data_IF_783558135124
#
_entry.id   IF_783558135124
#
_cell.length_a   1.000
_cell.length_b   1.000
_cell.length_c   1.000
_cell.angle_alpha   90.00
_cell.angle_beta   90.00
_cell.angle_gamma   90.00
#
_symmetry.space_group_name_H-M   'P 1'
#
loop_
_entity.id
_entity.type
_entity.pdbx_description
1 polymer ?
#
# COMPACT_ATOMS: atom_id res chain seq x y z
N UNK A 1 3.36 22.04 -53.08
CA UNK A 1 2.88 23.31 -51.04
C UNK A 1 1.72 22.19 -50.21
N UNK A 2 1.51 20.44 -51.08
CA UNK A 2 0.37 19.38 -50.18
C UNK A 2 1.58 18.72 -49.62
N UNK A 3 2.48 18.08 -49.77
CA UNK A 3 3.59 17.54 -49.18
C UNK A 3 3.99 17.79 -47.43
N UNK A 4 4.11 18.99 -46.97
CA UNK A 4 4.40 19.63 -46.11
C UNK A 4 3.51 19.21 -44.37
N UNK A 5 2.60 18.85 -44.82
CA UNK A 5 1.19 18.45 -43.88
C UNK A 5 1.16 16.98 -43.88
N UNK A 6 1.11 16.17 -44.70
CA UNK A 6 1.55 15.02 -44.43
C UNK A 6 2.64 13.81 -43.83
N UNK A 7 3.72 14.59 -44.24
CA UNK A 7 5.03 14.48 -43.45
C UNK A 7 5.31 14.90 -42.27
N UNK A 8 4.73 16.23 -41.29
CA UNK A 8 4.86 16.28 -39.94
C UNK A 8 3.26 14.93 -39.46
N UNK A 9 2.53 15.38 -40.19
CA UNK A 9 1.64 14.46 -39.34
C UNK A 9 2.06 12.69 -39.43
N UNK A 10 2.95 12.08 -40.20
CA UNK A 10 3.59 10.99 -39.53
C UNK A 10 4.53 11.51 -38.49
N UNK A 11 5.31 12.37 -38.23
CA UNK A 11 5.88 12.63 -37.44
C UNK A 11 5.53 12.60 -36.01
N UNK A 12 4.13 13.44 -35.63
CA UNK A 12 3.19 13.82 -34.75
C UNK A 12 2.85 12.51 -34.44
N UNK A 13 1.96 11.98 -35.44
CA UNK A 13 1.63 10.21 -34.77
C UNK A 13 2.46 9.23 -34.01
N UNK A 14 3.76 9.47 -34.43
CA UNK A 14 5.20 8.91 -33.97
C UNK A 14 5.18 9.11 -32.43
N UNK A 15 5.23 10.11 -32.24
CA UNK A 15 5.28 11.58 -30.95
C UNK A 15 3.99 10.61 -30.16
N UNK A 16 2.79 10.81 -30.69
CA UNK A 16 1.35 10.28 -29.68
C UNK A 16 1.68 8.56 -29.24
N UNK A 17 2.04 7.77 -29.84
CA UNK A 17 2.74 6.24 -29.95
C UNK A 17 3.50 6.41 -28.89
N UNK A 18 4.57 6.81 -28.95
CA UNK A 18 5.44 7.19 -27.61
C UNK A 18 5.10 7.58 -26.59
N UNK A 19 4.43 8.62 -26.38
CA UNK A 19 3.55 9.35 -25.91
C UNK A 19 2.44 8.33 -24.34
N UNK A 20 1.68 7.68 -25.39
CA UNK A 20 1.04 6.71 -24.90
C UNK A 20 1.60 5.57 -23.98
N UNK A 21 2.60 4.76 -24.82
CA UNK A 21 3.34 3.85 -24.43
C UNK A 21 4.04 4.26 -22.95
N UNK A 22 4.75 5.69 -23.53
CA UNK A 22 5.09 6.52 -21.89
C UNK A 22 3.85 6.20 -20.91
N UNK A 23 3.05 6.28 -21.29
CA UNK A 23 1.66 6.66 -20.18
C UNK A 23 1.13 5.56 -19.52
N UNK A 24 1.81 4.46 -20.05
CA UNK A 24 1.20 3.00 -20.07
C UNK A 24 1.99 2.73 -18.92
N UNK A 25 3.72 2.78 -19.20
CA UNK A 25 4.77 2.58 -18.65
C UNK A 25 4.28 3.61 -16.65
N UNK A 26 4.10 4.59 -17.18
CA UNK A 26 4.05 5.87 -15.88
C UNK A 26 2.96 5.09 -14.95
N UNK A 27 1.76 4.70 -15.54
CA UNK A 27 0.61 3.96 -14.93
C UNK A 27 1.35 2.84 -14.10
N UNK A 28 1.46 1.93 -14.63
CA UNK A 28 2.01 0.28 -14.15
C UNK A 28 3.06 1.02 -12.93
N UNK A 29 4.10 2.13 -13.52
CA UNK A 29 5.08 2.16 -12.49
C UNK A 29 4.82 3.37 -11.57
N UNK A 30 3.86 4.03 -11.67
CA UNK A 30 3.52 4.70 -10.54
C UNK A 30 2.55 4.04 -9.57
N UNK A 31 1.86 3.02 -9.82
CA UNK A 31 0.83 2.25 -9.41
C UNK A 31 1.83 1.54 -8.18
N UNK A 32 3.30 0.66 -8.94
CA UNK A 32 3.96 0.10 -8.06
C UNK A 32 4.87 0.66 -6.82
N UNK A 33 4.72 2.94 -7.47
CA UNK A 33 5.80 3.21 -6.56
C UNK A 33 4.71 4.27 -5.64
N UNK A 34 3.60 3.69 -4.79
CA UNK A 34 3.12 4.09 -4.11
C UNK A 34 2.30 5.58 -4.15
N UNK A 35 2.59 6.14 -4.78
CA UNK A 35 2.84 8.07 -4.68
C UNK A 35 2.04 8.73 -6.17
N UNK A 36 1.06 7.94 -6.36
CA UNK A 36 -0.57 7.97 -7.69
C UNK A 36 -1.54 8.59 -6.99
N UNK A 37 -1.37 10.09 -6.56
CA UNK A 37 -2.84 10.61 -6.29
C UNK A 37 -3.88 10.31 -5.84
N UNK A 38 -3.98 8.87 -5.59
CA UNK A 38 -5.66 8.47 -4.98
C UNK A 38 -5.58 8.64 -3.22
N UNK A 39 -4.54 8.32 -2.73
CA UNK A 39 -3.67 7.44 -1.20
C UNK A 39 -4.43 9.35 -0.32
N UNK A 40 -4.37 10.24 -1.17
CA UNK A 40 -5.48 11.67 -0.16
C UNK A 40 -6.52 11.23 0.86
N UNK A 41 -7.04 10.48 -0.24
CA UNK A 41 -8.66 9.74 0.67
C UNK A 41 -8.77 8.37 0.82
N UNK A 42 -7.86 8.09 0.55
CA UNK A 42 -7.67 6.44 0.94
C UNK A 42 -6.41 6.49 1.85
N UNK A 43 -5.60 7.09 2.74
CA UNK A 43 -4.64 6.39 3.58
C UNK A 43 -4.90 7.26 4.95
N UNK A 44 -4.87 6.52 6.08
CA UNK A 44 -5.33 7.08 6.97
C UNK A 44 -4.19 7.84 7.96
N UNK A 45 -2.61 6.94 7.75
CA UNK A 45 -1.53 7.81 7.92
C UNK A 45 -0.35 7.43 7.63
N UNK A 46 0.60 7.98 7.47
CA UNK A 46 2.18 7.38 6.96
C UNK A 46 2.84 7.62 8.30
N UNK A 47 3.96 6.17 8.67
CA UNK A 47 4.65 5.95 9.59
C UNK A 47 6.17 5.34 9.13
N UNK A 48 6.93 6.62 9.26
CA UNK A 48 8.59 6.53 8.79
C UNK A 48 8.49 5.97 7.13
N UNK A 49 7.68 6.65 6.64
CA UNK A 49 7.36 6.33 4.76
C UNK A 49 6.81 5.21 4.56
N UNK A 50 6.39 4.52 5.65
CA UNK A 50 5.08 3.42 4.97
C UNK A 50 3.62 3.77 5.35
N UNK A 51 3.00 3.87 4.14
CA UNK A 51 1.17 4.82 4.15
C UNK A 51 0.87 2.95 4.67
N UNK A 52 -0.20 3.72 5.66
CA UNK A 52 -1.31 2.64 6.03
C UNK A 52 -2.54 3.10 5.20
N UNK A 53 -3.08 2.13 4.46
CA UNK A 53 -4.45 2.21 3.61
C UNK A 53 -5.78 2.60 4.82
N UNK A 54 -6.47 3.13 4.14
CA UNK A 54 -7.95 3.60 4.80
C UNK A 54 -8.41 2.25 4.99
N UNK A 55 -8.44 1.23 3.66
CA UNK A 55 -9.69 -0.02 3.43
C UNK A 55 -8.62 -0.97 4.51
N UNK A 56 -7.51 -1.07 4.66
CA UNK A 56 -6.78 -1.93 5.50
C UNK A 56 -6.73 -1.90 7.09
N UNK A 57 -7.10 -0.52 7.17
CA UNK A 57 -7.18 0.25 8.87
C UNK A 57 -8.67 -0.28 9.63
N UNK A 58 -9.78 0.19 7.73
CA UNK A 58 -11.16 -0.33 8.39
C UNK A 58 -11.83 -1.76 8.57
N UNK A 59 -10.67 -2.64 7.46
CA UNK A 59 -10.73 -4.30 8.06
C UNK A 59 -10.58 -4.55 9.21
N UNK A 60 -9.43 -4.03 9.81
CA UNK A 60 -8.73 -4.48 10.96
C UNK A 60 -9.54 -4.11 12.23
N UNK A 61 -10.03 -2.93 11.91
CA UNK A 61 -11.00 -1.99 12.48
C UNK A 61 -12.50 -3.13 12.82
N UNK A 62 -12.80 -3.39 12.02
CA UNK A 62 -14.03 -4.52 11.51
C UNK A 62 -13.62 -5.60 12.19
N UNK A 63 -12.65 -6.13 12.03
CA UNK A 63 -12.26 -7.58 12.54
C UNK A 63 -12.42 -7.45 14.16
N UNK A 64 -11.81 -6.43 15.04
CA UNK A 64 -11.56 -6.82 16.35
C UNK A 64 -13.09 -6.46 17.01
N UNK A 65 -13.32 -5.10 16.33
CA UNK A 65 -15.23 -4.86 16.33
C UNK A 65 -16.24 -5.90 16.38
N UNK A 66 -15.91 -7.46 15.79
CA UNK A 66 -16.33 -8.40 15.60
C UNK A 66 -16.54 -9.43 16.65
N UNK A 67 -15.28 -9.13 17.20
CA UNK A 67 -14.70 -9.93 18.96
C UNK A 67 -15.00 -9.23 19.91
N UNK A 68 -15.67 -8.02 19.88
CA UNK A 68 -15.91 -7.39 21.16
C UNK A 68 -17.38 -7.55 21.06
N UNK A 69 -17.85 -8.25 22.90
CA UNK A 69 -19.19 -7.93 23.46
C UNK A 69 -19.67 -6.76 22.67
N UNK A 70 -21.62 -6.71 22.78
CA UNK A 70 -22.28 -5.85 22.15
C UNK A 70 -21.64 -4.52 23.24
N UNK A 71 -21.70 -4.93 24.60
CA UNK A 71 -21.70 -4.05 25.64
C UNK A 71 -20.42 -3.14 25.51
N UNK A 72 -19.22 -3.48 24.92
CA UNK A 72 -18.32 -2.55 24.70
C UNK A 72 -18.01 -1.65 24.01
N UNK A 73 -19.23 -2.38 22.71
CA UNK A 73 -18.69 -1.33 21.38
C UNK A 73 -18.81 0.30 21.64
N UNK A 74 -19.48 0.50 22.79
CA UNK A 74 -19.88 2.25 23.14
C UNK A 74 -18.25 2.98 22.79
N UNK A 75 -16.84 2.57 23.12
CA UNK A 75 -15.83 3.07 23.04
C UNK A 75 -15.04 3.00 21.77
N UNK A 76 -15.81 3.11 20.61
CA UNK A 76 -15.47 3.29 19.36
C UNK A 76 -14.16 3.76 19.46
N UNK A 77 -13.89 4.88 19.78
CA UNK A 77 -12.30 5.67 19.81
C UNK A 77 -11.04 5.25 20.25
N UNK A 78 -11.53 4.36 21.72
CA UNK A 78 -10.52 3.89 22.36
C UNK A 78 -9.93 2.39 21.74
N UNK A 79 -11.30 1.91 21.01
CA UNK A 79 -10.92 0.89 19.52
C UNK A 79 -9.96 1.32 18.36
N UNK A 80 -10.09 2.71 17.83
CA UNK A 80 -9.56 2.87 16.66
C UNK A 80 -7.99 3.65 17.13
N UNK A 81 -7.88 3.96 18.76
CA UNK A 81 -6.48 4.34 19.16
C UNK A 81 -5.63 2.90 19.67
N UNK A 82 -5.88 1.65 20.25
CA UNK A 82 -5.54 0.10 20.14
C UNK A 82 -5.25 -0.20 18.69
N UNK A 83 -6.01 -0.24 17.85
CA UNK A 83 -5.63 -0.24 16.30
C UNK A 83 -4.22 0.42 15.75
N UNK A 84 -4.27 1.28 15.88
CA UNK A 84 -3.41 2.61 15.53
C UNK A 84 -2.08 2.39 16.19
N UNK A 85 -2.14 1.91 17.53
CA UNK A 85 -0.94 2.39 18.38
C UNK A 85 0.01 0.57 18.05
N UNK A 86 -1.01 -0.57 17.72
CA UNK A 86 -0.31 -1.33 17.32
C UNK A 86 -0.05 -1.64 15.65
N UNK A 87 -0.79 -1.05 14.93
CA UNK A 87 -0.18 -0.80 13.52
C UNK A 87 1.53 0.01 13.91
N UNK A 88 1.08 1.25 14.20
CA UNK A 88 2.75 1.71 14.92
C UNK A 88 4.15 0.93 14.59
N UNK A 89 3.25 0.80 16.03
CA UNK A 89 4.48 -1.13 16.55
C UNK A 89 4.59 -1.66 15.62
N UNK A 90 3.87 -2.23 14.97
CA UNK A 90 4.35 -3.28 13.86
C UNK A 90 5.40 -2.82 13.44
N UNK A 91 5.01 -1.82 12.35
CA UNK A 91 5.91 -1.19 11.35
C UNK A 91 7.14 -0.43 11.81
N UNK A 92 7.26 -0.13 13.17
CA UNK A 92 8.72 0.27 13.77
C UNK A 92 9.39 -1.03 13.94
N UNK A 93 8.65 -2.09 14.08
CA UNK A 93 9.29 -3.00 14.49
C UNK A 93 10.01 -3.97 13.27
N UNK A 94 9.09 -3.96 12.44
CA UNK A 94 9.59 -4.87 10.64
C UNK A 94 11.12 -3.97 10.24
N UNK A 95 10.37 -2.61 10.03
CA UNK A 95 11.58 -1.90 9.78
C UNK A 95 13.03 -2.13 10.83
N UNK A 96 13.08 -2.29 11.91
CA UNK A 96 13.87 -2.39 12.57
C UNK A 96 14.47 -3.90 12.39
N UNK A 97 13.89 -4.53 12.25
CA UNK A 97 14.15 -6.41 11.98
C UNK A 97 14.77 -5.85 10.69
N UNK A 98 14.20 -5.54 9.27
CA UNK A 98 15.05 -5.28 8.21
C UNK A 98 16.59 -4.80 8.27
N UNK A 99 16.43 -3.73 8.98
CA UNK A 99 17.71 -2.80 9.39
C UNK A 99 18.77 -3.58 9.99
N UNK A 100 18.03 -4.71 10.67
CA UNK A 100 19.18 -5.59 11.45
C UNK A 100 19.31 -6.84 10.94
N UNK A 101 19.41 -7.12 9.69
CA UNK A 101 19.00 -8.42 8.56
C UNK A 101 18.46 -9.82 9.61
N UNK A 102 17.43 -9.15 10.06
CA UNK A 102 16.80 -10.32 10.65
C UNK A 102 15.02 -10.96 9.17
N UNK A 103 15.88 -12.06 8.85
CA UNK A 103 14.72 -12.46 7.64
C UNK A 103 14.53 -14.03 7.99
N UNK A 104 12.90 -13.82 8.63
CA UNK A 104 12.23 -15.25 9.27
C UNK A 104 12.47 -16.31 8.06
N UNK A 105 13.66 -17.08 8.17
CA UNK A 105 13.65 -18.26 7.61
C UNK A 105 12.33 -19.21 7.35
N UNK A 106 11.67 -19.91 6.13
CA UNK A 106 11.27 -20.72 5.98
C UNK A 106 10.86 -21.77 6.65
N UNK A 107 12.42 -22.43 7.23
CA UNK A 107 12.40 -23.18 8.42
C UNK A 107 12.27 -23.18 9.66
N UNK A 108 12.05 -21.59 10.06
CA UNK A 108 11.84 -21.63 11.57
C UNK A 108 10.12 -21.23 11.52
N UNK A 109 9.24 -21.29 10.76
CA UNK A 109 7.76 -20.98 10.62
C UNK A 109 7.35 -22.75 10.49
N UNK A 110 8.15 -23.41 9.53
CA UNK A 110 7.87 -24.92 9.44
C UNK A 110 8.06 -25.66 10.97
N UNK A 111 8.78 -25.05 11.91
CA UNK A 111 9.29 -25.72 13.22
C UNK A 111 8.49 -24.89 13.77
N UNK A 112 7.70 -24.33 13.76
CA UNK A 112 6.91 -23.37 14.86
C UNK A 112 5.50 -23.86 14.66
N UNK A 113 4.73 -23.75 13.63
CA UNK A 113 3.81 -24.49 13.29
C UNK A 113 4.00 -26.22 13.14
N UNK A 114 4.89 -26.35 13.47
CA UNK A 114 4.75 -28.25 13.87
C UNK A 114 4.91 -28.83 15.21
N UNK A 115 5.23 -27.70 16.09
CA UNK A 115 5.81 -27.48 17.54
C UNK A 115 4.57 -27.07 18.83
N UNK A 116 3.70 -26.00 18.24
CA UNK A 116 2.53 -25.13 18.35
C UNK A 116 1.41 -25.45 17.32
N UNK A 117 0.65 -25.99 17.74
CA UNK A 117 -0.82 -26.73 16.76
C UNK A 117 -1.59 -25.82 16.98
#
# INVERSE_FOLDING_TARGET
>A
MMTLLRQKTVLVLWFVIFAFIGLIVVEWGADYSGAGTNAAGDAVGVVNGETISLQEFQDALRRIARQMPQEQRADQALLVQQVWDYYVREIILNQEYERLGFEVTDGEIAFYTRNNP
#
